data_IF_166630566776
#
_entry.id   IF_166630566776
#
_cell.length_a   1.000
_cell.length_b   1.000
_cell.length_c   1.000
_cell.angle_alpha   90.00
_cell.angle_beta   90.00
_cell.angle_gamma   90.00
#
_symmetry.space_group_name_H-M   'P 1'
#
loop_
_entity.id
_entity.type
_entity.pdbx_description
1 polymer ?
#
# COMPACT_ATOMS: atom_id res chain seq x y z
N UNK A 1 14.95 1.98 3.80
CA UNK A 1 14.01 2.15 3.04
C UNK A 1 13.21 1.12 3.23
N UNK A 2 13.29 0.03 2.18
CA UNK A 2 12.71 -1.91 2.52
C UNK A 2 12.64 -1.89 3.82
N UNK A 3 13.75 -2.26 4.79
CA UNK A 3 14.04 -2.52 5.82
C UNK A 3 13.46 -2.01 7.25
N UNK A 4 12.95 -0.45 7.09
CA UNK A 4 12.71 0.20 7.90
C UNK A 4 10.75 0.20 7.63
N UNK A 5 10.55 0.39 6.40
CA UNK A 5 9.16 0.00 5.96
C UNK A 5 8.56 -0.98 7.20
N UNK A 6 9.30 -2.25 6.76
CA UNK A 6 9.13 -3.67 6.63
C UNK A 6 8.90 -3.56 9.09
N UNK A 7 10.12 -3.21 9.37
CA UNK A 7 10.01 -2.78 11.04
C UNK A 7 8.74 -1.86 11.41
N UNK A 8 8.18 -1.01 10.78
CA UNK A 8 7.05 0.18 11.02
C UNK A 8 5.76 -0.70 10.94
N UNK A 9 5.88 -1.68 10.23
CA UNK A 9 4.66 -2.72 9.45
C UNK A 9 4.42 -3.62 10.70
N UNK A 10 5.67 -4.53 11.41
CA UNK A 10 5.50 -5.38 12.52
C UNK A 10 5.14 -4.48 13.78
N UNK A 11 5.05 -3.39 13.82
CA UNK A 11 4.20 -2.48 14.86
C UNK A 11 3.33 -2.39 15.14
N UNK A 12 2.48 -2.74 13.97
CA UNK A 12 1.21 -1.93 13.76
C UNK A 12 -0.08 -3.44 14.47
N UNK A 13 -0.82 -2.98 14.75
CA UNK A 13 -2.45 -4.14 15.43
C UNK A 13 -2.66 -5.19 14.38
N UNK A 14 -2.65 -4.56 12.86
CA UNK A 14 -3.25 -4.91 11.63
C UNK A 14 -1.62 -5.76 10.63
N UNK A 15 -0.60 -5.51 11.40
CA UNK A 15 0.34 -6.29 10.93
C UNK A 15 0.29 -7.30 10.04
N UNK A 16 -0.32 -8.15 10.50
CA UNK A 16 -0.29 -9.55 9.90
C UNK A 16 -1.62 -9.19 8.57
N UNK A 17 -2.27 -8.64 8.68
CA UNK A 17 -3.14 -8.05 7.19
C UNK A 17 -2.57 -7.37 6.36
N UNK A 18 -1.39 -6.33 6.79
CA UNK A 18 -0.67 -5.52 5.85
C UNK A 18 0.10 -6.49 5.26
N UNK A 19 1.06 -7.58 6.10
CA UNK A 19 2.06 -8.25 5.39
C UNK A 19 1.44 -9.06 4.39
N UNK A 20 0.08 -9.53 4.71
CA UNK A 20 -0.81 -10.79 3.84
C UNK A 20 -0.57 -9.85 2.34
N UNK A 21 -1.29 -8.61 2.36
CA UNK A 21 -1.63 -7.87 1.27
C UNK A 21 -0.67 -7.59 0.63
N UNK A 22 0.77 -7.30 1.41
CA UNK A 22 2.06 -7.29 0.35
C UNK A 22 2.35 -8.36 -0.10
N UNK A 23 2.39 -9.47 0.50
CA UNK A 23 2.69 -10.95 0.06
C UNK A 23 2.10 -11.87 -1.60
N UNK A 24 0.56 -11.19 -1.52
CA UNK A 24 -0.66 -11.23 -1.94
C UNK A 24 -1.73 -10.14 -2.50
N UNK A 25 -0.86 -9.63 -3.29
CA UNK A 25 -1.69 -8.44 -4.16
C UNK A 25 -2.99 -9.07 -4.54
N UNK A 26 -4.30 -8.12 -4.51
CA UNK A 26 -5.17 -9.01 -4.60
C UNK A 26 -5.46 -8.98 -6.16
N UNK A 27 -5.01 -8.74 -6.63
CA UNK A 27 -4.88 -8.52 -8.42
C UNK A 27 -3.91 -8.48 -9.04
N UNK A 28 -3.16 -9.01 -9.62
CA UNK A 28 -1.49 -9.80 -10.13
C UNK A 28 -2.41 -8.91 -11.92
N UNK A 29 -1.80 -8.01 -12.40
CA UNK A 29 -1.97 -7.84 -13.74
C UNK A 29 -0.98 -9.00 -14.42
N UNK A 30 -1.63 -9.35 -15.51
CA UNK A 30 -0.66 -9.95 -16.37
C UNK A 30 -1.46 -10.43 -17.18
N UNK A 31 -0.57 -11.73 -17.72
CA UNK A 31 -1.23 -12.97 -18.80
C UNK A 31 -2.04 -13.84 -17.52
N UNK A 32 -3.87 -13.68 -18.38
CA UNK A 32 -5.05 -14.02 -17.89
C UNK A 32 -5.93 -14.78 -19.15
N UNK A 33 -7.03 -15.65 -18.78
CA UNK A 33 -7.14 -16.41 -19.44
C UNK A 33 -9.11 -15.70 -19.27
N UNK A 34 -9.57 -14.95 -20.10
CA UNK A 34 -10.87 -14.75 -19.99
C UNK A 34 -11.61 -15.08 -21.29
N UNK A 35 -12.74 -15.30 -20.76
CA UNK A 35 -13.90 -15.55 -21.47
C UNK A 35 -14.30 -14.84 -22.94
N UNK A 36 -14.13 -15.58 -23.93
CA UNK A 36 -14.36 -14.64 -25.35
C UNK A 36 -16.27 -14.65 -25.26
N UNK A 37 -16.69 -13.59 -25.48
CA UNK A 37 -17.97 -12.68 -25.39
C UNK A 37 -18.87 -13.03 -26.84
N UNK A 38 -20.05 -13.46 -26.72
CA UNK A 38 -20.56 -13.70 -28.19
C UNK A 38 -21.18 -11.74 -28.42
N UNK A 39 -21.95 -11.94 -29.57
CA UNK A 39 -22.78 -10.43 -29.76
C UNK A 39 -23.75 -9.91 -28.91
N UNK A 40 -24.40 -10.92 -28.02
CA UNK A 40 -25.17 -10.64 -27.06
C UNK A 40 -24.33 -9.99 -25.31
N UNK A 41 -23.01 -10.69 -25.84
CA UNK A 41 -22.21 -10.12 -24.22
C UNK A 41 -22.50 -11.42 -23.79
N UNK A 42 -22.76 -12.46 -24.10
CA UNK A 42 -22.26 -13.69 -22.92
C UNK A 42 -21.42 -14.42 -23.09
N UNK A 43 -20.73 -15.07 -22.02
CA UNK A 43 -19.32 -16.12 -21.81
C UNK A 43 -19.51 -17.34 -22.68
N UNK A 44 -18.64 -17.09 -23.93
CA UNK A 44 -18.58 -18.45 -24.21
C UNK A 44 -17.41 -19.71 -23.55
N UNK A 45 -17.80 -20.83 -24.08
CA UNK A 45 -16.51 -21.54 -23.41
C UNK A 45 -15.35 -21.77 -24.25
N UNK A 46 -14.94 -20.52 -25.06
CA UNK A 46 -13.94 -20.55 -25.42
C UNK A 46 -13.22 -19.39 -24.48
N UNK A 47 -11.80 -19.88 -24.17
CA UNK A 47 -11.13 -18.31 -23.27
C UNK A 47 -9.89 -18.04 -24.37
N UNK A 48 -9.63 -16.82 -24.11
CA UNK A 48 -8.69 -15.98 -24.53
C UNK A 48 -7.58 -15.45 -23.57
N UNK A 49 -6.19 -16.02 -23.96
CA UNK A 49 -5.08 -15.58 -23.36
C UNK A 49 -5.07 -13.69 -23.71
N UNK A 50 -4.82 -13.28 -22.89
CA UNK A 50 -5.10 -11.31 -22.80
C UNK A 50 -4.10 -11.03 -21.92
N UNK A 51 -2.80 -10.04 -22.27
CA UNK A 51 -2.53 -9.26 -21.21
C UNK A 51 -3.13 -8.90 -20.57
N UNK A 52 -3.15 -8.09 -19.74
CA UNK A 52 -3.72 -7.37 -18.67
C UNK A 52 -2.81 -6.39 -18.39
N UNK A 53 -3.99 -5.17 -18.94
CA UNK A 53 -2.95 -4.05 -18.04
C UNK A 53 -3.70 -2.93 -17.49
N UNK A 54 -2.85 -2.12 -16.56
CA UNK A 54 -4.07 -1.26 -16.03
C UNK A 54 -4.66 -0.32 -16.87
N UNK A 55 -4.85 -0.14 -18.20
CA UNK A 55 -5.46 0.52 -18.76
C UNK A 55 -6.84 -0.69 -19.52
N UNK A 56 -7.03 -1.63 -19.72
CA UNK A 56 -7.75 -2.80 -20.16
C UNK A 56 -8.39 -4.12 -19.12
N UNK A 57 -7.92 -3.43 -17.68
CA UNK A 57 -8.60 -4.01 -16.56
C UNK A 57 -10.31 -3.39 -16.47
N UNK A 58 -11.28 -4.39 -15.38
CA UNK A 58 -12.28 -4.06 -15.44
C UNK A 58 -12.35 -2.62 -14.51
N UNK A 59 -13.33 -1.49 -14.35
CA UNK A 59 -13.26 -0.51 -13.30
C UNK A 59 -13.12 -0.77 -11.96
N UNK A 60 -13.58 -2.01 -11.49
CA UNK A 60 -13.42 -2.59 -10.17
C UNK A 60 -11.76 -2.74 -9.83
N UNK A 61 -11.41 -3.32 -10.58
CA UNK A 61 -9.66 -3.73 -10.20
C UNK A 61 -9.11 -2.45 -10.63
N UNK A 62 -9.51 -1.13 -11.20
CA UNK A 62 -8.63 -0.20 -11.20
C UNK A 62 -8.98 0.27 -9.63
N UNK A 63 -10.16 0.56 -9.31
CA UNK A 63 -10.57 1.01 -7.99
C UNK A 63 -10.23 0.37 -6.62
N UNK A 64 -9.98 -0.86 -6.91
CA UNK A 64 -8.72 -1.73 -5.72
C UNK A 64 -7.55 -1.57 -6.18
N UNK A 65 -6.62 -1.37 -7.26
CA UNK A 65 -5.95 -0.90 -7.10
C UNK A 65 -5.33 0.63 -6.95
N UNK A 66 -6.21 1.52 -7.25
CA UNK A 66 -6.16 2.69 -6.47
C UNK A 66 -5.93 2.93 -5.10
N UNK A 67 -7.41 2.08 -4.60
CA UNK A 67 -7.44 2.10 -3.14
C UNK A 67 -5.91 1.57 -2.72
N UNK A 68 -5.17 0.55 -3.38
CA UNK A 68 -4.05 -0.06 -2.73
C UNK A 68 -2.97 0.99 -2.58
N UNK A 69 -2.71 1.66 -3.74
CA UNK A 69 -1.63 2.57 -4.01
C UNK A 69 -2.08 3.65 -2.73
N UNK A 70 -3.13 4.33 -2.68
CA UNK A 70 -3.71 5.41 -1.68
C UNK A 70 -2.97 4.46 -0.30
N UNK A 71 -3.32 3.73 0.14
CA UNK A 71 -3.16 2.96 1.66
C UNK A 71 -1.61 2.85 1.61
N UNK A 72 -1.06 2.55 0.70
CA UNK A 72 0.49 2.84 0.50
C UNK A 72 0.62 4.03 0.59
N UNK A 73 0.14 5.48 -0.10
CA UNK A 73 0.37 6.16 -0.05
C UNK A 73 0.66 6.81 1.60
N UNK A 74 -0.36 6.57 2.13
CA UNK A 74 -0.62 7.39 3.32
C UNK A 74 -0.13 6.50 4.41
N UNK A 75 0.73 4.99 4.43
CA UNK A 75 1.08 4.92 5.26
C UNK A 75 2.49 5.35 5.28
N UNK A 76 2.84 5.69 3.83
CA UNK A 76 4.49 6.40 3.57
C UNK A 76 4.16 8.04 3.84
N UNK A 77 3.63 8.56 3.70
CA UNK A 77 3.05 9.90 4.10
C UNK A 77 2.97 10.31 5.66
N UNK A 78 2.50 9.54 6.20
CA UNK A 78 2.30 9.31 7.73
C UNK A 78 3.57 9.11 8.16
N UNK A 79 4.73 8.69 7.93
CA UNK A 79 5.70 7.70 7.91
C UNK A 79 6.96 9.26 7.89
N UNK A 80 6.83 9.70 6.41
CA UNK A 80 7.84 10.84 6.18
C UNK A 80 7.21 12.08 6.91
N UNK A 81 6.38 12.59 6.60
CA UNK A 81 5.68 14.00 7.58
C UNK A 81 6.10 13.98 8.64
N UNK A 82 6.25 13.26 9.87
CA UNK A 82 6.35 13.10 11.07
C UNK A 82 7.92 12.83 11.03
N UNK A 83 8.48 12.10 10.22
CA UNK A 83 9.92 11.94 10.26
C UNK A 83 10.82 12.91 9.98
N UNK A 84 10.17 13.93 8.67
CA UNK A 84 11.01 14.79 8.25
C UNK A 84 10.91 16.07 9.53
N UNK A 85 9.46 16.62 9.67
CA UNK A 85 9.04 17.40 10.74
C UNK A 85 10.01 17.52 12.26
N UNK A 86 10.61 16.32 12.94
CA UNK A 86 11.01 15.72 14.04
C UNK A 86 12.40 16.09 13.37
N UNK A 87 12.82 15.95 12.22
CA UNK A 87 14.42 16.74 11.36
C UNK A 87 14.40 17.95 11.47
N UNK A 88 13.81 18.37 10.84
CA UNK A 88 13.52 19.65 10.90
C UNK A 88 13.68 20.81 11.96
N UNK A 89 12.83 20.21 13.28
CA UNK A 89 12.64 21.06 14.50
C UNK A 89 13.57 20.32 15.67
N UNK A 90 14.06 19.21 15.36
CA UNK A 90 15.65 19.14 16.14
C UNK A 90 16.80 19.49 16.30
N UNK A 91 17.08 20.53 17.11
CA UNK A 91 18.37 21.44 16.64
C UNK A 91 19.69 20.09 16.95
N UNK A 92 19.67 18.97 17.82
CA UNK A 92 20.61 18.06 18.18
C UNK A 92 20.19 16.70 18.12
N UNK A 93 20.90 15.74 18.06
CA UNK A 93 20.95 13.97 18.47
C UNK A 93 19.75 13.75 19.53
N UNK A 94 19.98 14.23 20.92
CA UNK A 94 19.61 14.35 22.41
C UNK A 94 18.06 14.29 22.06
N UNK A 95 17.23 15.67 21.24
CA UNK A 95 16.23 16.34 21.02
C UNK A 95 15.63 14.89 19.86
N UNK A 96 15.71 14.56 19.09
CA UNK A 96 15.64 13.90 18.54
C UNK A 96 15.04 12.65 19.02
N UNK A 97 15.92 11.99 19.68
CA UNK A 97 15.48 11.14 20.62
C UNK A 97 14.77 10.84 21.51
N UNK A 98 14.19 12.00 22.21
CA UNK A 98 13.56 12.00 23.65
C UNK A 98 12.07 11.72 22.48
N UNK A 99 11.73 12.74 21.18
CA UNK A 99 10.74 12.72 20.53
C UNK A 99 10.29 11.23 20.02
N UNK A 100 11.04 10.22 19.36
CA UNK A 100 11.51 9.07 18.98
C UNK A 100 10.68 8.48 20.30
N UNK A 101 11.24 8.61 21.14
CA UNK A 101 10.78 7.64 22.48
C UNK A 101 9.10 8.21 23.17
N UNK A 102 8.81 9.59 22.77
CA UNK A 102 7.55 9.72 22.57
C UNK A 102 6.97 9.09 22.06
N UNK A 103 7.20 9.04 20.49
CA UNK A 103 6.07 8.57 19.60
C UNK A 103 6.25 6.67 19.92
N UNK A 104 6.87 6.45 20.00
CA UNK A 104 7.27 4.90 20.49
C UNK A 104 6.06 4.92 21.74
N UNK A 105 5.83 5.53 22.65
CA UNK A 105 4.24 5.25 23.57
C UNK A 105 3.30 6.02 23.19
N UNK A 106 3.19 5.96 21.61
CA UNK A 106 1.94 6.50 20.87
C UNK A 106 1.22 7.66 21.11
N UNK A 107 2.25 8.78 22.17
CA UNK A 107 1.88 9.78 22.06
C UNK A 107 1.62 10.82 20.92
N UNK A 108 0.70 11.21 20.36
CA UNK A 108 0.94 12.59 19.18
C UNK A 108 1.80 13.43 19.85
N UNK A 109 2.37 13.99 18.93
CA UNK A 109 3.34 15.28 18.87
C UNK A 109 2.40 16.19 18.52
N UNK A 110 1.98 17.10 19.40
CA UNK A 110 1.43 18.30 18.75
C UNK A 110 2.57 19.71 18.78
N UNK A 111 2.94 19.69 18.14
CA UNK A 111 4.12 20.71 17.07
C UNK A 111 3.39 22.27 17.21
#
# INVERSE_FOLDING_TARGET
WKSRIKRYIDTKPNRELIHYCLENPLYELGWNDKPVLDSEGNPTTTTARVFETYKNVTQEIKDQLNAEAEAVQIILTGIDNDIYLIVDACLNACEMWKVIERLKQGESINV
#
